data_IF_694617910034
#
_entry.id   IF_694617910034
#
_cell.length_a   1.000
_cell.length_b   1.000
_cell.length_c   1.000
_cell.angle_alpha   90.00
_cell.angle_beta   90.00
_cell.angle_gamma   90.00
#
_symmetry.space_group_name_H-M   'P 1'
#
loop_
_entity.id
_entity.type
_entity.pdbx_description
1 polymer ?
#
# COMPACT_ATOMS: atom_id res chain seq x y z
N UNK A 1 20.74 -8.33 10.37
CA UNK A 1 19.99 -6.09 10.30
C UNK A 1 21.13 -5.31 9.73
N UNK A 2 20.73 -5.76 8.42
CA UNK A 2 21.77 -5.09 7.77
C UNK A 2 20.62 -4.55 6.42
N UNK A 3 19.54 -4.58 6.67
CA UNK A 3 18.88 -4.23 5.42
C UNK A 3 17.90 -3.77 5.00
N UNK A 4 17.12 -3.42 6.55
CA UNK A 4 16.18 -2.26 6.63
C UNK A 4 16.98 -0.70 6.77
N UNK A 5 17.68 -0.95 7.51
CA UNK A 5 18.41 0.40 7.56
C UNK A 5 18.97 1.10 6.40
N UNK A 6 19.59 0.30 5.78
CA UNK A 6 20.03 1.07 4.34
C UNK A 6 19.43 1.19 3.08
N UNK A 7 17.89 -0.10 3.20
CA UNK A 7 16.66 0.54 2.52
C UNK A 7 16.05 2.05 2.70
N UNK A 8 15.94 1.88 4.12
CA UNK A 8 15.37 3.30 4.75
C UNK A 8 16.50 4.36 3.59
N UNK A 9 17.67 4.47 4.42
CA UNK A 9 18.63 6.05 3.89
C UNK A 9 18.16 5.88 2.37
N UNK A 10 17.84 4.63 1.90
CA UNK A 10 17.82 5.02 0.04
C UNK A 10 16.75 5.29 -0.58
N UNK A 11 15.78 5.10 0.12
CA UNK A 11 14.31 5.93 -0.02
C UNK A 11 14.52 7.33 0.39
N UNK A 12 15.09 8.27 1.34
CA UNK A 12 15.82 8.66 2.22
C UNK A 12 16.38 10.00 1.10
N UNK A 13 17.65 9.09 0.28
CA UNK A 13 18.66 9.93 -0.44
C UNK A 13 17.84 9.85 -1.84
N UNK A 14 16.71 8.97 -2.75
CA UNK A 14 16.13 9.50 -3.56
C UNK A 14 15.06 10.63 -3.05
N UNK A 15 14.44 10.92 -2.34
CA UNK A 15 13.71 12.15 -1.95
C UNK A 15 14.64 13.52 -2.09
N UNK A 16 15.81 13.81 -2.21
CA UNK A 16 16.91 14.52 -2.05
C UNK A 16 16.74 15.17 -3.67
N UNK A 17 17.12 14.45 -4.21
CA UNK A 17 17.01 14.83 -5.65
C UNK A 17 15.74 14.84 -6.39
N UNK A 18 14.85 14.90 -5.43
CA UNK A 18 13.03 15.07 -5.48
C UNK A 18 12.57 14.04 -6.80
N UNK A 19 12.97 12.88 -6.23
CA UNK A 19 11.57 11.59 -6.47
C UNK A 19 10.37 11.84 -5.65
N UNK A 20 9.56 12.18 -6.43
CA UNK A 20 7.99 12.56 -5.51
C UNK A 20 7.11 11.38 -5.46
N UNK A 21 7.28 10.15 -6.45
CA UNK A 21 6.12 9.36 -6.90
C UNK A 21 7.14 7.56 -5.78
N UNK A 22 6.45 6.98 -5.11
CA UNK A 22 7.17 5.69 -4.31
C UNK A 22 5.63 4.76 -4.35
N UNK A 23 6.36 3.74 -5.45
CA UNK A 23 5.39 2.46 -5.42
C UNK A 23 5.60 1.14 -4.42
N UNK A 24 4.88 0.52 -3.83
CA UNK A 24 5.08 -0.33 -2.92
C UNK A 24 3.79 -1.62 -3.31
N UNK A 25 3.96 -2.62 -2.58
CA UNK A 25 2.65 -4.00 -2.90
C UNK A 25 2.87 -4.62 -1.61
N UNK A 26 1.35 -4.73 -1.09
CA UNK A 26 1.28 -6.03 0.27
C UNK A 26 1.97 -7.14 0.01
N UNK A 27 2.02 -7.82 -1.62
CA UNK A 27 3.40 -8.75 -2.22
C UNK A 27 4.54 -9.06 -1.48
N UNK A 28 5.20 -7.38 -1.48
CA UNK A 28 6.33 -7.67 -1.52
C UNK A 28 6.87 -8.06 -0.20
N UNK A 29 7.90 -9.11 -0.10
CA UNK A 29 8.52 -9.58 1.76
C UNK A 29 7.25 -9.91 2.19
N UNK A 30 6.18 -10.53 1.92
CA UNK A 30 4.55 -10.50 2.74
C UNK A 30 4.31 -9.42 3.67
N UNK A 31 3.87 -8.18 3.20
CA UNK A 31 3.49 -7.47 4.29
C UNK A 31 4.59 -6.17 4.66
N UNK A 32 5.94 -6.65 4.96
CA UNK A 32 7.03 -6.10 5.39
C UNK A 32 7.67 -4.74 4.56
N UNK A 33 7.19 -4.90 3.27
CA UNK A 33 7.73 -3.61 2.49
C UNK A 33 6.74 -2.87 2.68
N UNK A 34 5.67 -2.71 2.81
CA UNK A 34 5.15 -1.73 3.18
C UNK A 34 5.00 -0.81 4.71
N UNK A 35 5.62 -2.11 5.43
CA UNK A 35 5.92 -1.39 6.83
C UNK A 35 7.65 -0.80 6.32
N UNK A 36 8.37 -1.02 6.16
CA UNK A 36 9.41 -0.40 5.13
C UNK A 36 9.42 0.88 5.10
N UNK A 37 8.43 1.05 4.40
CA UNK A 37 7.89 2.58 3.55
C UNK A 37 7.11 3.19 4.63
N UNK A 38 6.33 2.74 5.04
CA UNK A 38 5.59 3.56 5.73
C UNK A 38 6.61 4.09 7.05
N UNK A 39 7.73 3.22 7.98
CA UNK A 39 8.76 3.68 8.31
C UNK A 39 9.82 5.00 7.96
N UNK A 40 9.92 4.65 6.63
CA UNK A 40 10.72 5.79 6.32
C UNK A 40 10.21 6.70 5.54
N UNK A 41 8.65 7.16 5.74
CA UNK A 41 7.99 7.94 5.39
C UNK A 41 7.36 8.98 6.39
N UNK A 42 7.47 8.37 7.67
CA UNK A 42 7.29 9.21 8.99
C UNK A 42 8.35 10.76 8.57
N UNK A 43 7.19 11.63 8.74
CA UNK A 43 7.69 12.64 8.64
C UNK A 43 7.58 13.52 7.60
N UNK A 44 7.99 12.35 6.12
CA UNK A 44 8.01 12.97 4.72
C UNK A 44 6.91 12.61 3.51
N UNK A 45 5.81 12.52 4.30
CA UNK A 45 4.39 11.50 3.62
C UNK A 45 4.30 12.65 2.87
N UNK A 46 4.04 13.90 2.97
CA UNK A 46 3.49 14.98 2.18
C UNK A 46 4.30 15.80 1.03
N UNK A 47 5.61 15.11 0.93
CA UNK A 47 6.51 14.73 -0.33
C UNK A 47 6.14 14.43 -1.01
N UNK A 48 5.48 13.19 -0.99
CA UNK A 48 5.01 11.77 -1.82
C UNK A 48 4.10 11.77 -2.33
N UNK A 49 3.65 10.98 -3.57
CA UNK A 49 2.48 10.37 -4.07
C UNK A 49 3.02 9.12 -3.73
N UNK A 50 2.60 8.38 -2.82
CA UNK A 50 2.73 7.06 -2.48
C UNK A 50 1.46 5.99 -3.47
N UNK A 51 2.01 5.15 -3.61
CA UNK A 51 1.05 3.74 -4.53
C UNK A 51 1.43 2.94 -4.03
N UNK A 52 0.14 1.94 -3.87
CA UNK A 52 0.52 0.40 -3.59
C UNK A 52 -0.50 -0.61 -4.64
N UNK A 53 -0.66 -1.63 -4.24
CA UNK A 53 -1.10 -2.46 -5.21
C UNK A 53 -2.23 -3.76 -4.62
N UNK A 54 -3.38 -3.73 -5.17
CA UNK A 54 -4.31 -4.89 -4.82
C UNK A 54 -4.49 -6.24 -5.60
N UNK A 55 -5.23 -6.55 -4.93
CA UNK A 55 -5.74 -8.30 -6.36
C UNK A 55 -4.87 -9.71 -5.85
N UNK A 56 -4.04 -9.36 -5.00
CA UNK A 56 -3.58 -10.57 -4.26
C UNK A 56 -4.15 -10.96 -3.29
N UNK A 57 -4.59 -12.23 -3.07
CA UNK A 57 -4.61 -12.53 -1.62
C UNK A 57 -3.50 -13.18 -1.00
N UNK A 58 -3.08 -11.87 -0.55
CA UNK A 58 -1.81 -12.46 0.65
C UNK A 58 -2.27 -13.21 2.63
N UNK A 59 -3.33 -12.73 2.78
CA UNK A 59 -4.08 -12.77 3.97
C UNK A 59 -5.21 -13.77 3.86
N UNK A 60 -5.12 -14.73 3.17
CA UNK A 60 -6.52 -15.91 3.11
C UNK A 60 -5.12 -17.52 3.30
N UNK A 61 -5.48 -18.57 4.14
CA UNK A 61 -4.99 -19.21 4.09
C UNK A 61 -4.28 -20.25 2.79
N UNK A 62 -5.23 -19.58 1.84
CA UNK A 62 -4.71 -20.39 0.18
C UNK A 62 -2.98 -20.22 -0.17
N UNK A 63 -2.24 -19.47 0.48
CA UNK A 63 -0.94 -19.33 0.06
C UNK A 63 -0.74 -18.10 -1.13
N UNK A 64 0.37 -17.42 -1.42
CA UNK A 64 0.78 -16.30 -1.75
C UNK A 64 0.69 -17.11 -3.37
N UNK A 65 -0.25 -16.01 -4.18
CA UNK A 65 -0.61 -16.10 -5.72
C UNK A 65 -2.08 -15.95 -5.77
N UNK A 66 -2.93 -16.21 -5.27
CA UNK A 66 -4.41 -16.37 -5.48
C UNK A 66 -4.71 -15.06 -6.24
N UNK A 67 -5.39 -14.95 -7.13
CA UNK A 67 -6.19 -13.68 -7.78
C UNK A 67 -7.04 -13.46 -7.08
N UNK A 68 -7.71 -12.15 -5.85
CA UNK A 68 -9.05 -11.89 -5.66
C UNK A 68 -9.25 -10.16 -5.94
N UNK A 69 -9.94 -9.80 -6.96
CA UNK A 69 -10.44 -8.42 -6.77
C UNK A 69 -11.67 -8.57 -6.73
N UNK A 70 -12.60 -8.63 -5.76
CA UNK A 70 -13.71 -8.90 -5.26
C UNK A 70 -13.88 -7.42 -4.61
N UNK A 71 -14.94 -6.63 -4.44
CA UNK A 71 -15.08 -5.61 -3.89
C UNK A 71 -14.74 -5.88 -2.16
N UNK A 72 -14.78 -7.18 -1.79
CA UNK A 72 -14.42 -7.16 -0.07
C UNK A 72 -13.23 -7.43 -0.09
N UNK A 73 -12.53 -8.16 -0.67
CA UNK A 73 -11.17 -7.96 -0.90
C UNK A 73 -10.69 -7.16 -1.11
N UNK A 74 -10.58 -6.02 -1.89
CA UNK A 74 -10.40 -4.78 -2.32
C UNK A 74 -10.33 -3.66 -0.54
N UNK A 75 -11.65 -3.83 -0.49
CA UNK A 75 -11.78 -3.10 1.10
C UNK A 75 -10.52 -3.60 2.29
N UNK A 76 -10.67 -5.09 2.60
CA UNK A 76 -9.89 -5.79 3.12
C UNK A 76 -8.14 -5.64 3.07
N UNK A 77 -7.88 -5.36 1.78
CA UNK A 77 -6.26 -5.18 1.54
C UNK A 77 -5.82 -3.69 1.69
N UNK A 78 -6.84 -2.57 1.27
CA UNK A 78 -6.78 -1.67 1.53
C UNK A 78 -6.46 -1.13 2.89
N UNK A 79 -7.52 -1.18 4.04
CA UNK A 79 -6.69 -1.06 4.98
C UNK A 79 -5.79 -1.70 5.75
N UNK A 80 -5.57 -2.64 5.27
CA UNK A 80 -4.02 -3.41 6.19
C UNK A 80 -2.97 -2.52 5.13
N UNK A 81 -3.12 -2.33 3.76
CA UNK A 81 -1.92 -1.51 3.18
C UNK A 81 -1.80 -0.14 3.96
N UNK A 82 -3.15 0.15 4.68
CA UNK A 82 -3.11 2.05 4.90
C UNK A 82 -2.38 1.61 6.56
N UNK A 83 -2.39 0.82 7.67
CA UNK A 83 -2.16 0.27 8.70
C UNK A 83 -0.91 -0.11 9.12
N UNK A 84 0.25 -0.88 7.59
CA UNK A 84 0.84 -0.64 7.88
C UNK A 84 1.86 0.40 6.98
N UNK A 85 1.36 0.82 6.20
CA UNK A 85 2.06 2.15 5.82
C UNK A 85 2.12 3.28 6.82
N UNK A 86 1.21 3.48 8.14
CA UNK A 86 0.97 4.03 8.77
C UNK A 86 0.69 5.47 8.36
N UNK A 87 -0.37 5.49 7.56
CA UNK A 87 -0.59 6.66 6.76
C UNK A 87 -2.86 6.68 6.50
N UNK A 88 -2.84 7.92 6.71
CA UNK A 88 -4.63 8.04 6.58
C UNK A 88 -4.99 7.47 5.34
N UNK A 89 -3.81 8.15 3.80
CA UNK A 89 -4.35 8.35 3.00
C UNK A 89 -3.14 7.41 1.60
N UNK A 90 -3.95 7.04 0.63
CA UNK A 90 -2.90 6.74 -0.64
C UNK A 90 -3.45 7.46 -1.65
N UNK A 91 -2.03 7.49 -2.56
CA UNK A 91 -2.08 8.60 -3.62
C UNK A 91 -2.51 7.89 -5.00
N UNK A 92 -2.14 6.70 -5.16
CA UNK A 92 -2.63 5.87 -6.17
C UNK A 92 -2.64 4.52 -6.04
N UNK A 93 -4.36 3.77 -5.78
CA UNK A 93 -4.06 2.31 -5.30
C UNK A 93 -4.91 1.74 -6.47
N UNK A 94 -3.96 0.65 -7.14
CA UNK A 94 -3.99 0.14 -8.52
C UNK A 94 -3.98 -2.04 -8.66
N UNK A 95 -4.99 -2.51 -9.17
CA UNK A 95 -4.67 -3.43 -9.70
C UNK A 95 -3.22 -4.52 -9.67
N UNK A 96 -2.63 -4.91 -8.83
CA UNK A 96 -1.59 -5.56 -9.23
C UNK A 96 -1.43 -6.47 -10.54
N UNK A 97 -2.39 -7.52 -10.80
CA UNK A 97 -2.62 -8.16 -11.92
C UNK A 97 -4.20 -8.46 -12.23
N UNK A 98 -4.43 -8.49 -13.32
CA UNK A 98 -5.88 -9.02 -13.67
C UNK A 98 -6.52 -9.97 -13.46
N UNK A 99 -7.60 -10.09 -12.39
CA UNK A 99 -8.48 -11.39 -11.92
C UNK A 99 -9.25 -11.48 -13.06
N UNK A 100 -9.11 -13.02 -14.25
CA UNK A 100 -10.15 -13.09 -15.20
C UNK A 100 -11.90 -13.37 -14.24
N UNK A 101 -11.40 -13.17 -12.93
CA UNK A 101 -12.89 -14.02 -12.58
C UNK A 101 -13.92 -12.95 -12.09
N UNK A 102 -13.15 -11.75 -11.87
CA UNK A 102 -13.74 -10.57 -11.46
C UNK A 102 -14.31 -9.65 -12.54
N UNK A 103 -15.51 -9.39 -13.02
CA UNK A 103 -15.83 -8.03 -14.21
C UNK A 103 -15.09 -6.99 -14.00
N UNK A 104 -14.60 -6.35 -15.07
CA UNK A 104 -13.50 -5.04 -14.86
C UNK A 104 -14.81 -3.93 -14.48
N UNK A 105 -15.86 -3.74 -14.43
CA UNK A 105 -16.88 -2.76 -13.60
C UNK A 105 -16.55 -2.68 -11.72
N UNK A 106 -17.05 -4.11 -11.44
CA UNK A 106 -16.04 -4.16 -9.91
C UNK A 106 -15.07 -4.38 -9.95
N UNK A 107 -13.97 -4.47 -10.61
CA UNK A 107 -12.52 -3.64 -10.07
C UNK A 107 -12.39 -2.23 -10.37
N UNK A 108 -12.64 -1.55 -11.24
CA UNK A 108 -13.36 -0.37 -11.34
C UNK A 108 -14.34 0.65 -10.56
N UNK A 109 -14.33 -0.28 -9.30
CA UNK A 109 -15.84 0.07 -8.11
C UNK A 109 -15.01 1.44 -7.82
N UNK A 110 -15.08 2.31 -7.90
CA UNK A 110 -14.68 3.75 -7.36
C UNK A 110 -13.77 3.62 -7.15
N UNK A 111 -12.41 4.79 -7.98
CA UNK A 111 -11.16 5.15 -7.93
C UNK A 111 -11.30 6.40 -7.51
N UNK A 112 -12.45 6.88 -6.52
CA UNK A 112 -12.99 8.92 -6.47
C UNK A 112 -11.56 9.03 -5.52
N UNK A 113 -11.16 10.14 -6.17
CA UNK A 113 -9.94 10.95 -5.02
C UNK A 113 -10.96 11.32 -3.35
N UNK A 114 -10.21 10.73 -2.57
CA UNK A 114 -11.03 11.32 -1.51
C UNK A 114 -11.00 9.36 -0.29
N UNK A 115 -11.36 8.51 -1.52
CA UNK A 115 -12.06 7.05 -1.04
C UNK A 115 -11.04 6.14 0.10
N UNK A 116 -10.27 6.43 -0.15
CA UNK A 116 -8.89 5.32 0.47
C UNK A 116 -8.54 5.94 1.60
N UNK A 117 -9.57 6.67 2.64
CA UNK A 117 -8.93 7.50 3.51
C UNK A 117 -9.46 6.32 4.73
N UNK A 118 -8.62 6.21 6.09
CA UNK A 118 -8.89 6.19 7.32
C UNK A 118 -10.23 6.96 7.93
N UNK A 119 -11.15 6.58 8.79
CA UNK A 119 -12.27 7.45 8.94
C UNK A 119 -11.24 7.78 10.24
N UNK A 120 -10.70 7.70 11.10
CA UNK A 120 -10.24 7.85 12.05
C UNK A 120 -8.61 7.97 12.21
N UNK A 121 -7.66 9.10 12.78
CA UNK A 121 -6.41 9.52 12.61
C UNK A 121 -5.48 7.73 13.55
N UNK A 122 -4.43 7.45 13.45
CA UNK A 122 -4.02 6.55 14.35
C UNK A 122 -3.59 7.66 15.34
N UNK A 123 -4.29 7.01 16.76
CA UNK A 123 -4.03 7.27 18.38
C UNK A 123 -2.24 6.99 18.22
N UNK A 124 -2.01 8.37 18.31
CA UNK A 124 -0.76 8.46 18.96
C UNK A 124 -0.20 7.91 20.64
N UNK A 125 0.20 6.52 20.55
CA UNK A 125 0.06 6.20 22.35
C UNK A 125 1.54 6.57 22.51
N UNK A 126 1.70 7.30 23.20
CA UNK A 126 2.77 8.24 24.15
C UNK A 126 3.37 7.25 24.81
#
# INVERSE_FOLDING_TARGET
>A
MSDDAESIRTIHRALEPGVTFLDTAGIYGPYVNEELVGRALKGHRDQVVLATKFGFVSHSRGGPGRLDSSPANIRTAVEGSLERLGTDHIGLYYQHRVDPNTPIEERSTRCGRGMWRRTSPPTASS
#
